data_IF_245661531959
#
_entry.id   IF_245661531959
#
_cell.length_a   1.000
_cell.length_b   1.000
_cell.length_c   1.000
_cell.angle_alpha   90.00
_cell.angle_beta   90.00
_cell.angle_gamma   90.00
#
_symmetry.space_group_name_H-M   'P 1'
#
loop_
_entity.id
_entity.type
_entity.pdbx_description
1 polymer ?
#
# COMPACT_ATOMS: atom_id res chain seq x y z
N UNK A 1 -14.81 4.09 33.23
CA UNK A 1 -13.94 4.16 32.75
C UNK A 1 -12.89 2.47 31.97
N UNK A 2 -13.83 1.19 32.94
CA UNK A 2 -12.98 0.04 32.42
C UNK A 2 -13.34 -0.32 31.07
N UNK A 3 -14.61 0.39 30.57
CA UNK A 3 -15.13 0.34 28.96
C UNK A 3 -14.43 0.74 27.46
N UNK A 4 -14.06 2.01 28.06
CA UNK A 4 -13.46 2.48 27.00
C UNK A 4 -12.36 2.13 27.25
N UNK A 5 -11.81 1.66 28.14
CA UNK A 5 -10.49 1.01 28.04
C UNK A 5 -10.27 0.08 27.12
N UNK A 6 -11.17 -0.67 27.43
CA UNK A 6 -10.81 -1.76 26.63
C UNK A 6 -11.04 -1.63 24.97
N UNK A 7 -12.00 -0.62 24.26
CA UNK A 7 -11.60 -0.20 22.86
C UNK A 7 -10.99 0.20 22.78
N UNK A 8 -9.99 1.27 23.37
CA UNK A 8 -8.46 1.61 23.28
C UNK A 8 -7.70 0.80 23.23
N UNK A 9 -7.47 -0.45 23.96
CA UNK A 9 -6.97 -1.59 23.80
C UNK A 9 -7.22 -2.38 22.77
N UNK A 10 -8.26 -2.84 22.25
CA UNK A 10 -8.76 -3.27 20.65
C UNK A 10 -8.24 -2.28 19.76
N UNK A 11 -8.47 -0.99 19.89
CA UNK A 11 -7.93 0.02 18.91
C UNK A 11 -6.69 0.04 18.38
N UNK A 12 -5.74 0.09 19.73
CA UNK A 12 -4.64 -0.04 19.23
C UNK A 12 -3.83 -1.53 19.21
N UNK A 13 -4.43 -2.49 19.47
CA UNK A 13 -4.02 -3.88 18.39
C UNK A 13 -4.61 -3.92 17.49
N UNK A 14 -5.61 -3.12 17.00
CA UNK A 14 -5.97 -3.41 15.39
C UNK A 14 -4.70 -2.77 14.71
N UNK A 15 -4.23 -1.40 15.21
CA UNK A 15 -3.76 -0.61 14.94
C UNK A 15 -2.47 -1.14 14.64
N UNK A 16 -1.72 -2.21 15.51
CA UNK A 16 -0.62 -2.88 16.06
C UNK A 16 -0.38 -3.91 14.31
N UNK A 17 -1.06 -4.70 14.06
CA UNK A 17 -1.16 -5.13 13.26
C UNK A 17 -0.83 -4.66 12.06
N UNK A 18 -1.10 -3.56 11.75
CA UNK A 18 -0.99 -2.32 10.42
C UNK A 18 0.35 -1.77 10.66
N UNK A 19 0.81 -1.09 11.54
CA UNK A 19 1.90 -0.23 12.04
C UNK A 19 3.17 -1.21 11.74
N UNK A 20 3.21 -2.28 11.18
CA UNK A 20 4.64 -2.92 11.10
C UNK A 20 5.37 -2.15 10.11
N UNK A 21 4.58 -0.99 9.64
CA UNK A 21 5.25 -0.04 8.43
C UNK A 21 6.09 0.89 9.11
N UNK A 22 5.85 1.80 10.16
CA UNK A 22 5.83 3.07 10.46
C UNK A 22 7.40 3.00 11.23
N UNK A 23 7.72 1.72 12.11
CA UNK A 23 9.12 1.63 12.83
C UNK A 23 10.15 1.49 12.72
N UNK A 24 10.38 1.14 11.19
CA UNK A 24 11.55 0.55 10.63
C UNK A 24 11.97 1.28 9.42
N UNK A 25 12.08 2.49 9.59
CA UNK A 25 12.78 4.15 8.95
C UNK A 25 13.59 4.69 9.55
N UNK A 26 14.08 4.17 10.89
CA UNK A 26 15.05 5.14 11.70
C UNK A 26 16.14 4.25 12.06
N UNK A 27 17.24 3.67 10.83
CA UNK A 27 18.45 3.03 10.96
C UNK A 27 18.91 3.09 9.38
N UNK A 28 19.74 4.27 9.11
CA UNK A 28 20.59 4.66 7.69
C UNK A 28 21.62 3.72 7.93
N UNK A 29 21.83 2.92 6.91
CA UNK A 29 23.38 2.47 6.37
C UNK A 29 23.30 2.54 4.86
N UNK A 30 23.95 4.00 4.67
CA UNK A 30 24.03 4.37 3.36
C UNK A 30 23.16 4.41 1.84
N UNK A 31 22.80 5.31 1.78
CA UNK A 31 22.61 6.04 0.00
C UNK A 31 21.29 5.41 -0.27
N UNK A 32 20.59 6.33 -0.61
CA UNK A 32 19.42 7.05 -1.47
C UNK A 32 19.33 8.09 -0.98
N UNK A 33 19.28 8.91 -2.07
CA UNK A 33 19.13 10.87 -2.07
C UNK A 33 18.08 11.51 -0.48
N UNK A 34 18.04 12.50 0.25
CA UNK A 34 17.87 12.94 0.43
C UNK A 34 16.68 13.94 -0.01
N UNK A 35 15.44 14.14 0.23
CA UNK A 35 14.26 14.95 -0.29
C UNK A 35 13.37 14.87 1.28
N UNK A 36 12.94 15.92 1.22
CA UNK A 36 11.78 15.88 2.44
C UNK A 36 10.43 15.73 2.32
N UNK A 37 10.91 13.75 2.41
CA UNK A 37 9.61 13.12 2.12
C UNK A 37 8.43 13.21 4.04
N UNK A 38 7.58 14.30 3.70
CA UNK A 38 6.87 14.99 4.45
C UNK A 38 6.24 13.27 3.98
N UNK A 39 5.02 12.60 5.52
CA UNK A 39 4.00 11.81 5.22
C UNK A 39 3.07 12.26 4.05
N UNK A 40 3.24 11.75 2.66
CA UNK A 40 2.66 12.22 1.30
C UNK A 40 1.82 11.49 1.99
N UNK A 41 0.48 12.02 2.69
CA UNK A 41 -0.96 10.81 2.55
C UNK A 41 -0.72 10.06 1.26
N UNK A 42 -0.62 8.39 1.71
CA UNK A 42 -0.37 7.70 0.28
C UNK A 42 -1.80 8.04 -0.63
N UNK A 43 -1.78 8.59 -1.53
CA UNK A 43 -2.38 9.54 -2.85
C UNK A 43 -2.93 8.17 -3.08
N UNK A 44 -3.79 7.76 -3.20
CA UNK A 44 -4.66 6.24 -4.14
C UNK A 44 -4.57 6.70 -5.42
N UNK A 45 -3.77 5.29 -6.04
CA UNK A 45 -4.24 5.73 -7.43
C UNK A 45 -4.74 5.65 -8.05
N UNK A 46 -5.62 6.86 -9.02
CA UNK A 46 -7.14 6.72 -9.39
C UNK A 46 -6.42 6.52 -11.26
N UNK A 47 -7.40 5.84 -11.55
CA UNK A 47 -7.89 5.49 -13.33
C UNK A 47 -7.98 6.73 -14.23
N UNK A 48 -6.20 7.21 -14.60
CA UNK A 48 -6.63 8.35 -15.47
C UNK A 48 -7.07 8.88 -16.44
N UNK A 49 -7.10 7.63 -17.18
CA UNK A 49 -8.16 7.02 -18.19
C UNK A 49 -9.96 7.69 -18.23
N UNK A 50 -9.84 7.06 -16.96
CA UNK A 50 -11.63 7.24 -16.85
C UNK A 50 -12.06 8.54 -16.53
N UNK A 51 -11.00 9.25 -15.19
CA UNK A 51 -11.13 10.71 -15.28
C UNK A 51 -10.99 11.29 -16.57
N UNK A 52 -10.09 11.46 -17.15
CA UNK A 52 -9.70 12.16 -18.68
C UNK A 52 -10.77 11.92 -19.37
N UNK A 53 -11.49 10.67 -19.81
CA UNK A 53 -12.81 10.30 -20.39
C UNK A 53 -14.31 11.15 -19.64
N UNK A 54 -14.37 11.04 -18.42
CA UNK A 54 -15.37 12.07 -17.96
C UNK A 54 -14.69 13.33 -18.24
N UNK A 55 -14.26 13.95 -18.12
CA UNK A 55 -13.52 15.41 -18.29
C UNK A 55 -13.99 15.46 -19.68
N UNK A 56 -14.07 15.29 -20.83
CA UNK A 56 -13.64 15.04 -22.03
C UNK A 56 -15.29 15.09 -22.51
N UNK A 57 -15.91 13.81 -22.01
CA UNK A 57 -17.26 14.12 -21.95
C UNK A 57 -18.07 15.44 -21.14
N UNK A 58 -17.48 16.19 -19.95
CA UNK A 58 -18.42 16.77 -19.57
C UNK A 58 -19.62 16.36 -18.62
N UNK A 59 -18.94 14.84 -17.83
CA UNK A 59 -19.65 14.37 -17.16
C UNK A 59 -18.74 14.60 -15.85
N UNK A 60 -20.04 14.93 -15.14
CA UNK A 60 -20.10 15.54 -13.44
C UNK A 60 -19.62 13.79 -12.50
N UNK A 61 -18.40 14.20 -11.57
CA UNK A 61 -18.06 13.15 -11.10
C UNK A 61 -17.19 13.44 -9.41
N UNK A 62 -17.13 12.51 -9.17
CA UNK A 62 -16.40 12.95 -7.45
C UNK A 62 -15.83 11.96 -7.50
N UNK A 63 -14.27 11.94 -6.11
CA UNK A 63 -13.10 10.74 -6.40
C UNK A 63 -13.70 10.42 -4.53
N UNK A 64 -14.24 9.41 -4.08
CA UNK A 64 -14.49 8.57 -3.02
C UNK A 64 -13.62 8.11 -2.42
N UNK A 65 -13.05 8.06 -1.36
CA UNK A 65 -12.00 7.49 -0.49
C UNK A 65 -10.37 7.53 -1.02
N UNK A 66 -10.59 8.58 -2.27
CA UNK A 66 -9.13 8.85 -2.92
C UNK A 66 -8.79 8.25 -4.14
N UNK A 67 -9.69 6.99 -4.07
CA UNK A 67 -9.50 6.33 -5.17
C UNK A 67 -10.48 5.31 -6.20
N UNK A 68 -11.97 5.91 -5.61
CA UNK A 68 -13.14 5.56 -6.80
C UNK A 68 -13.59 6.36 -7.12
N UNK A 69 -13.67 6.21 -8.60
CA UNK A 69 -14.91 7.70 -9.25
C UNK A 69 -15.70 6.83 -9.08
N UNK A 70 -17.11 8.03 -8.55
CA UNK A 70 -18.25 8.04 -8.43
C UNK A 70 -18.93 8.72 -9.17
N UNK A 71 -19.60 8.65 -10.25
CA UNK A 71 -20.89 9.66 -10.86
C UNK A 71 -21.73 10.28 -9.57
N UNK A 72 -22.10 11.40 -10.22
CA UNK A 72 -22.82 12.38 -9.34
C UNK A 72 -24.44 12.62 -9.70
N UNK A 73 -24.67 12.14 -10.87
CA UNK A 73 -26.25 12.49 -11.43
C UNK A 73 -26.46 11.00 -11.98
N UNK A 74 -26.18 10.49 -10.98
CA UNK A 74 -26.70 8.69 -11.68
C UNK A 74 -27.62 8.07 -12.53
N UNK A 75 -28.08 8.08 -13.84
CA UNK A 75 -29.00 7.54 -14.20
C UNK A 75 -28.74 6.44 -14.95
N UNK A 76 -29.63 5.65 -15.76
CA UNK A 76 -29.57 4.41 -16.28
C UNK A 76 -28.97 4.12 -18.08
N UNK A 77 -29.24 5.53 -18.02
CA UNK A 77 -28.96 6.37 -19.45
C UNK A 77 -27.52 6.65 -19.28
N UNK A 78 -27.53 7.36 -18.39
CA UNK A 78 -25.87 8.05 -18.15
C UNK A 78 -24.85 6.50 -18.06
N UNK A 79 -24.71 5.54 -17.43
CA UNK A 79 -24.61 4.65 -17.40
C UNK A 79 -24.05 3.62 -18.29
N UNK A 80 -24.84 3.73 -19.17
CA UNK A 80 -25.07 3.30 -20.57
C UNK A 80 -23.96 4.02 -21.39
N UNK A 81 -24.15 5.16 -21.12
CA UNK A 81 -23.38 6.08 -22.30
C UNK A 81 -21.95 6.13 -22.08
N UNK A 82 -21.51 6.00 -20.41
CA UNK A 82 -19.92 6.27 -20.09
C UNK A 82 -19.45 4.55 -20.14
N UNK A 83 -20.51 3.54 -20.30
CA UNK A 83 -19.87 2.23 -20.74
C UNK A 83 -19.53 2.12 -22.11
N UNK A 84 -20.63 2.70 -23.11
CA UNK A 84 -20.11 2.67 -24.23
C UNK A 84 -18.75 3.68 -24.72
N UNK A 85 -18.75 4.59 -24.25
CA UNK A 85 -17.54 5.36 -24.42
C UNK A 85 -15.97 4.48 -23.54
N UNK A 86 -16.46 3.82 -22.59
CA UNK A 86 -14.93 2.75 -22.02
C UNK A 86 -14.82 1.99 -23.24
N UNK A 87 -15.91 1.14 -23.44
CA UNK A 87 -15.33 0.16 -24.97
C UNK A 87 -15.30 0.82 -26.48
N UNK A 88 -15.79 1.95 -26.63
CA UNK A 88 -15.04 2.53 -27.63
C UNK A 88 -13.58 2.91 -27.40
N UNK A 89 -13.58 3.70 -26.21
CA UNK A 89 -11.78 4.09 -26.24
C UNK A 89 -11.15 2.92 -25.79
N UNK A 90 -11.75 1.41 -25.18
CA UNK A 90 -10.54 0.20 -25.70
C UNK A 90 -10.17 0.30 -27.19
N UNK A 91 -11.17 0.54 -27.82
CA UNK A 91 -11.74 -0.69 -29.17
C UNK A 91 -10.66 0.25 -30.39
N UNK A 92 -11.04 1.76 -30.07
CA UNK A 92 -9.85 2.32 -30.55
C UNK A 92 -8.57 2.36 -30.42
N UNK A 93 -8.17 2.01 -29.06
CA UNK A 93 -6.67 1.54 -28.69
C UNK A 93 -6.29 0.18 -28.81
N UNK A 94 -7.08 -0.30 -29.08
CA UNK A 94 -6.91 -1.89 -30.19
C UNK A 94 -6.94 -1.99 -31.95
N UNK A 95 -7.40 -0.77 -32.61
CA UNK A 95 -7.80 -1.00 -33.88
C UNK A 95 -6.60 -0.08 -34.70
N UNK A 96 -5.97 1.42 -33.91
CA UNK A 96 -5.09 2.23 -34.69
C UNK A 96 -3.33 1.43 -34.51
N UNK A 97 -3.49 0.38 -35.99
CA UNK A 97 -2.00 0.22 -35.99
C UNK A 97 -1.37 1.54 -36.64
N UNK A 98 -0.88 2.57 -35.95
CA UNK A 98 0.37 3.44 -36.17
C UNK A 98 1.22 3.58 -35.03
N UNK A 99 1.76 3.31 -34.21
CA UNK A 99 2.83 4.19 -33.62
C UNK A 99 2.16 4.33 -32.14
N UNK A 100 2.68 3.26 -31.00
CA UNK A 100 2.08 3.72 -29.40
C UNK A 100 0.59 3.02 -28.93
N UNK A 101 -0.69 2.75 -29.77
CA UNK A 101 -1.70 1.84 -29.81
C UNK A 101 -0.97 1.02 -28.62
N UNK A 102 -2.08 1.77 -27.00
CA UNK A 102 -1.99 0.44 -25.50
C UNK A 102 -2.61 -0.70 -25.82
N UNK A 103 -1.79 -1.38 -26.74
CA UNK A 103 -2.51 -3.12 -26.73
C UNK A 103 -2.67 -3.61 -24.83
N UNK A 104 -3.65 -4.08 -25.26
CA UNK A 104 -4.26 -4.69 -23.43
C UNK A 104 -4.02 -6.36 -23.44
N UNK A 105 -3.36 -6.54 -22.56
CA UNK A 105 -3.17 -5.68 -21.08
C UNK A 105 -1.68 -5.13 -21.33
N UNK A 106 -2.31 -3.75 -20.59
CA UNK A 106 -0.87 -2.80 -20.49
C UNK A 106 0.04 -3.35 -19.89
N UNK A 107 1.15 -2.74 -20.21
CA UNK A 107 2.35 -3.25 -19.17
C UNK A 107 1.84 -2.87 -18.01
N UNK A 108 3.00 -3.59 -16.76
CA UNK A 108 3.12 -3.45 -15.87
C UNK A 108 3.61 -1.87 -15.32
N UNK A 109 2.62 -1.23 -14.54
CA UNK A 109 2.80 -0.20 -14.03
C UNK A 109 3.63 -0.37 -12.52
N UNK A 110 4.36 0.47 -11.83
CA UNK A 110 4.94 0.40 -10.94
C UNK A 110 4.54 0.92 -9.82
N UNK A 111 4.00 0.43 -8.66
CA UNK A 111 3.31 1.38 -7.43
C UNK A 111 4.17 1.50 -7.04
N UNK A 112 4.94 2.87 -6.74
CA UNK A 112 5.74 3.07 -6.01
C UNK A 112 5.56 3.57 -4.36
N UNK A 113 4.60 3.76 -3.97
CA UNK A 113 4.26 4.42 -2.92
C UNK A 113 3.29 3.01 -1.75
N UNK A 114 3.39 2.26 -2.52
CA UNK A 114 3.50 0.76 -2.10
C UNK A 114 4.04 0.11 -1.47
N UNK A 115 5.67 0.23 -2.12
CA UNK A 115 6.23 -0.72 -1.60
C UNK A 115 6.28 -0.74 -0.11
N UNK A 116 7.24 -1.93 0.41
CA UNK A 116 7.32 -2.24 1.87
C UNK A 116 8.81 -3.23 1.81
N UNK A 117 9.55 -2.61 3.07
CA UNK A 117 10.75 -3.42 3.04
C UNK A 117 10.86 -3.56 4.36
N UNK A 118 11.71 -4.60 5.05
CA UNK A 118 11.28 -5.34 6.26
C UNK A 118 12.71 -6.04 6.48
N UNK A 119 13.62 -6.05 7.92
CA UNK A 119 14.00 -6.64 8.16
C UNK A 119 14.32 -7.67 9.50
N UNK A 120 14.24 -8.78 9.41
CA UNK A 120 13.65 -10.32 10.12
C UNK A 120 14.42 -9.78 11.28
N UNK A 121 15.58 -9.30 11.86
CA UNK A 121 16.30 -8.71 13.35
C UNK A 121 15.65 -7.69 13.30
N UNK A 122 15.34 -6.23 12.74
CA UNK A 122 14.48 -5.16 13.30
C UNK A 122 13.39 -5.40 13.73
N UNK A 123 12.21 -6.30 12.71
CA UNK A 123 11.28 -6.96 13.14
C UNK A 123 10.89 -7.25 14.62
N UNK A 124 12.31 -8.46 15.10
CA UNK A 124 12.06 -9.27 16.02
C UNK A 124 12.05 -7.78 17.18
N UNK A 125 13.35 -7.18 17.13
CA UNK A 125 14.09 -6.35 18.12
C UNK A 125 12.39 -5.51 18.21
N UNK A 126 11.93 -4.80 17.46
CA UNK A 126 10.80 -3.82 17.37
C UNK A 126 9.64 -4.57 18.33
N UNK A 127 9.75 -6.06 18.05
CA UNK A 127 8.69 -6.65 19.21
C UNK A 127 8.88 -7.17 20.25
N UNK A 128 10.49 -7.26 20.63
CA UNK A 128 10.89 -7.64 21.55
C UNK A 128 10.77 -6.30 22.42
N UNK A 129 10.97 -4.99 21.62
CA UNK A 129 10.85 -3.77 22.13
C UNK A 129 9.38 -3.17 23.22
N UNK A 130 8.46 -3.11 22.19
CA UNK A 130 7.04 -3.71 21.80
C UNK A 130 6.76 -4.15 23.34
N UNK A 131 7.16 -5.84 23.47
CA UNK A 131 6.41 -6.30 24.64
C UNK A 131 7.43 -5.98 26.21
N UNK A 132 8.55 -5.76 26.23
CA UNK A 132 8.89 -4.73 27.20
C UNK A 132 8.69 -3.77 27.80
N UNK A 133 7.98 -2.84 26.91
CA UNK A 133 6.78 -1.39 27.48
C UNK A 133 6.19 -2.10 27.59
N UNK A 134 5.33 -2.96 27.29
CA UNK A 134 3.95 -3.47 27.55
C UNK A 134 3.84 -3.78 29.14
N UNK A 135 4.95 -5.05 28.73
CA UNK A 135 5.28 -5.21 30.40
C UNK A 135 5.39 -4.73 31.45
N UNK A 136 6.39 -3.70 31.20
CA UNK A 136 6.86 -2.52 32.14
C UNK A 136 5.74 -1.76 32.39
N UNK A 137 4.41 -1.30 31.82
CA UNK A 137 3.45 -0.67 31.93
C UNK A 137 2.26 -1.26 32.66
N UNK A 138 2.14 -2.68 32.46
CA UNK A 138 1.21 -3.48 32.67
C UNK A 138 1.55 -3.92 34.04
N UNK A 139 2.92 -4.03 34.75
CA UNK A 139 3.39 -4.33 36.22
C UNK A 139 3.56 -2.99 36.99
N UNK A 140 2.67 -2.11 36.04
CA UNK A 140 2.97 -0.65 36.79
C UNK A 140 4.37 -0.09 37.45
N UNK A 141 5.60 -0.77 36.69
CA UNK A 141 6.75 -0.37 36.99
C UNK A 141 7.16 0.83 36.52
N UNK A 142 6.37 1.34 35.56
CA UNK A 142 6.31 2.44 34.53
C UNK A 142 5.04 3.21 34.50
N UNK A 143 5.08 4.36 34.92
CA UNK A 143 4.20 5.16 35.35
C UNK A 143 3.49 6.18 34.10
N UNK A 144 4.59 6.45 33.31
CA UNK A 144 4.66 7.91 32.61
C UNK A 144 5.27 7.18 30.50
N UNK A 145 4.01 7.58 29.71
CA UNK A 145 4.35 7.13 28.24
C UNK A 145 6.40 7.33 27.82
N UNK A 146 7.17 8.39 28.94
CA UNK A 146 8.46 8.41 28.76
C UNK A 146 9.24 7.17 29.11
N UNK A 147 9.05 6.89 30.61
CA UNK A 147 9.06 5.91 30.96
C UNK A 147 9.03 4.28 30.48
N UNK A 148 8.22 4.47 29.58
CA UNK A 148 8.13 2.83 28.87
C UNK A 148 8.83 3.02 27.46
N UNK A 149 8.85 4.10 26.79
CA UNK A 149 9.41 4.73 25.77
C UNK A 149 11.10 3.80 26.47
N UNK A 150 11.45 4.60 27.20
CA UNK A 150 12.99 4.29 27.47
C UNK A 150 12.99 2.60 27.77
N UNK A 151 11.87 1.90 28.36
CA UNK A 151 12.59 0.57 28.75
C UNK A 151 12.31 -0.10 27.03
N UNK A 152 11.39 0.30 26.04
CA UNK A 152 11.54 -0.27 24.81
C UNK A 152 12.55 0.21 24.06
N UNK A 153 13.07 1.23 24.30
CA UNK A 153 14.06 1.16 23.11
C UNK A 153 15.48 0.59 23.96
N UNK A 154 15.69 0.79 25.33
CA UNK A 154 16.84 -0.31 25.93
C UNK A 154 16.91 -1.93 25.60
N UNK A 155 15.32 -2.30 25.65
CA UNK A 155 15.03 -3.43 24.93
C UNK A 155 15.38 -3.93 23.38
N UNK A 156 14.64 -2.90 22.75
CA UNK A 156 15.32 -2.99 21.35
C UNK A 156 16.90 -3.09 21.10
N UNK A 157 17.37 -2.13 21.89
CA UNK A 157 19.20 -2.16 21.46
C UNK A 157 19.63 -3.17 22.31
N UNK A 158 19.08 -4.17 23.35
CA UNK A 158 19.90 -5.35 23.84
C UNK A 158 19.77 -5.91 22.65
N UNK A 159 18.11 -6.61 22.02
CA UNK A 159 18.30 -7.16 21.66
C UNK A 159 18.81 -7.21 19.95
N UNK A 160 19.00 -6.18 19.27
CA UNK A 160 19.56 -5.96 18.30
C UNK A 160 21.07 -5.95 18.38
N UNK A 161 21.91 -5.92 19.52
CA UNK A 161 23.26 -5.66 19.59
C UNK A 161 23.59 -7.05 20.08
N UNK A 162 23.08 -8.21 21.20
CA UNK A 162 23.39 -9.36 21.67
C UNK A 162 23.04 -10.16 20.07
N UNK A 163 22.01 -10.05 19.75
CA UNK A 163 21.67 -10.65 18.11
C UNK A 163 22.78 -10.41 17.08
N UNK A 164 24.51 -9.59 17.25
CA UNK A 164 24.97 -8.78 16.04
C UNK A 164 25.43 -10.29 15.02
N UNK A 165 25.26 -11.28 15.53
CA UNK A 165 25.65 -12.60 14.99
C UNK A 165 24.62 -13.41 14.39
N UNK A 166 23.75 -13.13 14.53
CA UNK A 166 22.12 -13.71 13.74
C UNK A 166 22.06 -12.49 12.41
N UNK A 167 22.65 -13.90 11.51
CA UNK A 167 22.41 -13.27 10.07
C UNK A 167 20.88 -12.69 9.72
N UNK A 168 20.80 -11.30 9.17
CA UNK A 168 19.98 -10.53 8.38
C UNK A 168 19.27 -10.80 7.55
N UNK A 169 18.07 -11.32 7.55
CA UNK A 169 17.49 -11.74 6.37
C UNK A 169 16.30 -10.14 6.16
N UNK A 170 16.61 -9.75 4.73
CA UNK A 170 15.29 -8.80 4.00
C UNK A 170 14.13 -9.13 3.90
N UNK A 171 13.01 -8.72 3.80
CA UNK A 171 12.20 -8.65 2.63
C UNK A 171 11.31 -7.90 2.13
N UNK A 172 11.48 -7.69 0.66
CA UNK A 172 10.78 -6.77 0.19
C UNK A 172 9.70 -6.73 -0.74
N UNK A 173 8.73 -6.24 -0.59
CA UNK A 173 7.75 -6.03 -1.47
C UNK A 173 7.42 -5.31 -2.32
N UNK A 174 7.44 -5.50 -3.49
CA UNK A 174 7.11 -4.46 -4.50
C UNK A 174 5.66 -4.55 -4.93
N UNK A 175 4.74 -3.48 -5.78
CA UNK A 175 3.50 -3.75 -6.28
C UNK A 175 3.50 -3.08 -7.77
N UNK A 176 3.09 -4.20 -8.35
CA UNK A 176 2.56 -3.42 -9.97
C UNK A 176 1.06 -3.69 -10.62
N UNK A 177 0.20 -2.44 -11.27
CA UNK A 177 -1.03 -2.71 -11.61
C UNK A 177 -0.56 -3.33 -13.24
N UNK A 178 -1.78 -3.65 -13.73
CA UNK A 178 -1.87 -3.16 -15.25
C UNK A 178 -3.48 -3.80 -15.50
N UNK A 179 -3.62 -2.36 -16.58
CA UNK A 179 -5.32 -2.59 -16.54
C UNK A 179 -5.26 -4.27 -18.11
N UNK A 180 -6.45 -4.99 -17.89
CA UNK A 180 -6.66 -6.05 -18.18
C UNK A 180 -8.34 -5.28 -19.89
N UNK A 181 -8.75 -4.66 -19.12
CA UNK A 181 -9.74 -4.04 -20.14
C UNK A 181 -10.51 -2.93 -19.53
N UNK A 182 -11.69 -2.50 -20.33
CA UNK A 182 -11.83 -1.32 -20.24
C UNK A 182 -12.93 -0.75 -18.75
N UNK A 183 -12.27 -1.76 -17.84
CA UNK A 183 -13.85 -1.29 -16.53
C UNK A 183 -14.88 -1.63 -17.13
N UNK A 184 -16.10 -1.11 -16.20
CA UNK A 184 -17.12 -0.24 -16.35
C UNK A 184 -17.84 0.07 -14.84
N UNK A 185 -18.88 1.26 -15.33
CA UNK A 185 -19.35 1.95 -14.07
C UNK A 185 -20.92 1.05 -13.61
N UNK A 186 -20.73 0.59 -12.38
CA UNK A 186 -22.18 -0.28 -12.16
C UNK A 186 -23.47 0.86 -11.51
N UNK A 187 -24.45 -0.28 -11.51
CA UNK A 187 -25.50 0.62 -11.23
C UNK A 187 -25.71 1.45 -10.02
N UNK A 188 -24.67 1.50 -9.40
CA UNK A 188 -24.58 2.30 -8.07
C UNK A 188 -23.96 3.81 -9.00
N UNK A 189 -23.37 3.77 -9.95
CA UNK A 189 -22.37 4.89 -10.69
C UNK A 189 -21.06 5.26 -9.76
N UNK A 190 -20.61 3.78 -9.57
CA UNK A 190 -19.46 3.37 -9.10
C UNK A 190 -18.54 3.32 -9.94
N UNK A 191 -17.33 3.42 -10.99
CA UNK A 191 -16.90 2.83 -11.43
C UNK A 191 -15.57 1.11 -10.98
N UNK A 192 -15.79 0.46 -11.56
CA UNK A 192 -15.12 -0.84 -11.62
C UNK A 192 -14.12 -1.66 -12.66
N UNK A 193 -13.05 -0.45 -12.16
CA UNK A 193 -11.90 -1.21 -13.24
C UNK A 193 -11.65 -2.42 -13.61
N UNK A 194 -10.99 -3.11 -14.59
CA UNK A 194 -10.77 -4.24 -15.00
C UNK A 194 -8.52 -4.32 -14.61
N UNK A 195 -8.37 -4.44 -13.66
CA UNK A 195 -7.02 -4.30 -13.44
C UNK A 195 -6.74 -6.12 -13.09
N UNK A 196 -5.11 -6.16 -12.89
CA UNK A 196 -4.07 -7.39 -12.15
C UNK A 196 -3.54 -6.45 -11.30
N UNK A 197 -3.38 -6.59 -10.34
CA UNK A 197 -2.10 -6.42 -9.44
C UNK A 197 -0.93 -7.49 -9.25
N UNK A 198 0.22 -7.09 -9.57
CA UNK A 198 1.03 -8.47 -9.24
C UNK A 198 2.16 -7.85 -8.19
N UNK A 199 2.51 -8.39 -6.91
CA UNK A 199 3.00 -8.32 -5.92
C UNK A 199 4.40 -9.56 -5.94
N UNK A 200 5.57 -8.57 -6.56
CA UNK A 200 6.93 -9.38 -6.69
C UNK A 200 7.54 -9.02 -4.82
N UNK A 201 7.78 -10.13 -4.28
CA UNK A 201 8.58 -10.39 -2.91
C UNK A 201 9.48 -10.94 -3.01
N UNK A 202 10.97 -10.46 -2.66
CA UNK A 202 12.22 -10.70 -2.77
C UNK A 202 12.19 -10.82 -1.41
N UNK A 203 13.03 -11.90 -0.83
CA UNK A 203 13.50 -12.56 0.09
C UNK A 203 15.08 -12.74 -0.45
N UNK A 204 16.19 -11.67 0.76
CA UNK A 204 17.56 -11.86 0.52
C UNK A 204 18.57 -11.38 1.86
N UNK A 205 19.59 -11.35 2.19
CA UNK A 205 20.79 -11.07 3.15
C UNK A 205 20.80 -9.94 2.71
N UNK A 206 21.05 -9.48 1.66
CA UNK A 206 21.70 -8.00 0.92
C UNK A 206 20.75 -7.18 1.34
N UNK A 207 21.14 -5.91 2.12
CA UNK A 207 20.52 -4.96 3.01
C UNK A 207 19.90 -3.85 1.16
N UNK A 208 20.42 -3.71 0.14
CA UNK A 208 20.72 -2.99 -1.06
C UNK A 208 19.59 -3.93 -1.94
N UNK A 209 18.70 -4.79 -1.51
CA UNK A 209 18.03 -5.95 -2.07
C UNK A 209 18.29 -6.69 -3.64
N UNK A 210 19.25 -6.79 -3.30
CA UNK A 210 20.05 -7.53 -4.44
C UNK A 210 19.98 -9.38 -3.96
N UNK A 211 20.11 -10.09 -5.25
CA UNK A 211 20.25 -11.42 -5.11
C UNK A 211 18.86 -12.44 -4.34
N UNK A 212 19.34 -13.16 -3.90
CA UNK A 212 18.24 -14.28 -3.05
C UNK A 212 17.24 -14.82 -3.81
N UNK A 213 16.14 -14.93 -3.19
CA UNK A 213 14.94 -15.89 -3.77
C UNK A 213 13.99 -14.75 -4.02
N UNK A 214 13.33 -14.57 -4.84
CA UNK A 214 12.38 -13.30 -6.19
C UNK A 214 10.66 -14.76 -5.71
N UNK A 215 9.29 -14.40 -5.39
CA UNK A 215 8.45 -15.03 -5.31
C UNK A 215 7.54 -14.10 -6.07
N UNK A 216 6.75 -14.07 -7.53
CA UNK A 216 5.73 -13.49 -7.55
C UNK A 216 4.20 -14.35 -7.39
N UNK A 217 3.24 -12.91 -7.17
CA UNK A 217 1.73 -13.48 -7.40
C UNK A 217 1.10 -12.78 -7.76
N UNK A 218 0.35 -12.85 -8.35
CA UNK A 218 -1.08 -12.03 -9.05
C UNK A 218 -2.44 -12.19 -9.05
N UNK A 219 -3.19 -10.83 -8.68
CA UNK A 219 -4.50 -11.08 -8.32
C UNK A 219 -5.49 -10.14 -9.43
N UNK A 220 -6.66 -10.72 -10.33
CA UNK A 220 -7.55 -9.61 -10.52
C UNK A 220 -8.60 -8.66 -9.15
N UNK A 221 -8.30 -7.56 -9.99
CA UNK A 221 -8.83 -6.50 -8.89
C UNK A 221 -9.95 -5.30 -9.88
N UNK A 222 -10.71 -4.68 -9.09
CA UNK A 222 -11.77 -3.81 -9.60
C UNK A 222 -11.12 -1.80 -9.54
N UNK A 223 -10.10 -2.47 -8.15
CA UNK A 223 -9.69 -0.72 -7.91
C UNK A 223 -7.69 -1.01 -7.87
N UNK A 224 -6.89 0.03 -8.06
CA UNK A 224 -5.58 0.09 -7.74
C UNK A 224 -4.96 0.20 -6.46
N UNK A 225 -5.28 -0.86 -5.76
CA UNK A 225 -4.95 -1.01 -4.63
C UNK A 225 -4.10 -2.33 -4.40
N UNK A 226 -3.36 -2.60 -3.53
CA UNK A 226 -2.59 -4.20 -3.35
C UNK A 226 -3.30 -4.79 -2.35
N UNK A 227 -4.08 -5.73 -2.60
CA UNK A 227 -4.71 -6.24 -1.52
C UNK A 227 -3.60 -8.24 -1.92
N UNK A 228 -3.47 -8.57 -1.03
CA UNK A 228 -2.43 -9.62 -1.24
C UNK A 228 -2.32 -10.32 0.68
#
# INVERSE_FOLDING_TARGET
>A
MKKMFIFLLVFCTFFMFSISSTFASTGQVDALPSDDAEFENLTPMVDERVVNLLKENNIDFHIEDGYLIQLDNVTPELIADVNNKLEEDFEEQGSVALFAAKKYPTPYQYMKTYDRVFSKKFTMATKVAFSAGMTSWLTGKTATPASVAKVAAAAFGSYYFINSNVQNVYYFSKYYYRELGPGKVGPTGSYMGNYQIKKTERTTKNANGTGGQITERTKKSTIIEPFF
#
